data_IF_043540920475
#
_entry.id   IF_043540920475
#
_cell.length_a   1.000
_cell.length_b   1.000
_cell.length_c   1.000
_cell.angle_alpha   90.00
_cell.angle_beta   90.00
_cell.angle_gamma   90.00
#
_symmetry.space_group_name_H-M   'P 1'
#
loop_
_entity.id
_entity.type
_entity.pdbx_description
1 polymer ?
#
# COMPACT_ATOMS: atom_id res chain seq x y z
N UNK A 1 -7.67 10.87 -9.88
CA UNK A 1 -8.04 11.54 -8.48
C UNK A 1 -7.05 12.57 -7.65
N UNK A 2 -6.14 12.85 -8.37
CA UNK A 2 -4.97 13.85 -7.52
C UNK A 2 -5.51 14.75 -7.78
N UNK A 3 -6.36 15.97 -8.46
CA UNK A 3 -7.01 17.05 -8.55
C UNK A 3 -7.99 16.85 -7.60
N UNK A 4 -8.45 16.08 -7.72
CA UNK A 4 -10.13 16.18 -6.76
C UNK A 4 -9.15 16.12 -5.33
N UNK A 5 -8.31 15.20 -4.91
CA UNK A 5 -7.69 15.89 -3.59
C UNK A 5 -7.22 17.05 -3.36
N UNK A 6 -6.43 17.79 -4.09
CA UNK A 6 -6.19 18.90 -4.15
C UNK A 6 -6.90 20.12 -4.20
N UNK A 7 -7.67 19.92 -4.67
CA UNK A 7 -9.52 20.15 -4.16
C UNK A 7 -9.73 20.40 -2.38
N UNK A 8 -9.75 19.25 -1.98
CA UNK A 8 -10.09 19.18 -0.79
C UNK A 8 -8.44 19.70 0.00
N UNK A 9 -7.31 20.32 -0.10
CA UNK A 9 -6.93 20.93 0.95
C UNK A 9 -5.41 19.80 0.97
N UNK A 10 -5.56 18.83 -0.03
CA UNK A 10 -4.72 17.50 0.40
C UNK A 10 -3.25 18.25 -0.41
N UNK A 11 -2.20 18.39 -0.23
CA UNK A 11 -0.77 18.13 -0.94
C UNK A 11 -0.33 17.07 -1.53
N UNK A 12 -0.66 17.20 -2.92
CA UNK A 12 -0.43 15.90 -4.10
C UNK A 12 1.04 16.18 -4.68
N UNK A 13 1.93 15.19 -4.88
CA UNK A 13 2.80 14.81 -5.42
C UNK A 13 2.82 13.74 -6.41
N UNK A 14 2.75 13.99 -7.22
CA UNK A 14 2.95 12.89 -9.00
C UNK A 14 4.37 12.05 -8.21
N UNK A 15 3.57 10.63 -8.40
CA UNK A 15 4.85 9.96 -8.23
C UNK A 15 4.33 8.74 -8.01
N UNK A 16 5.28 7.45 -8.03
CA UNK A 16 4.90 5.98 -7.79
C UNK A 16 5.62 5.34 -6.96
N UNK A 17 4.90 4.48 -6.14
CA UNK A 17 4.96 3.45 -4.96
C UNK A 17 6.54 3.21 -4.92
N UNK A 18 7.61 2.64 -6.36
CA UNK A 18 8.67 2.12 -6.13
C UNK A 18 9.66 3.19 -6.05
N UNK A 19 9.18 4.71 -6.47
CA UNK A 19 10.21 5.37 -6.30
C UNK A 19 9.81 6.79 -5.30
N UNK A 20 9.39 6.84 -4.57
CA UNK A 20 9.01 7.98 -3.55
C UNK A 20 10.05 9.25 -3.85
N UNK A 21 9.28 10.40 -4.30
CA UNK A 21 10.01 11.76 -4.39
C UNK A 21 10.00 12.58 -2.84
N UNK A 22 10.85 11.58 -1.94
CA UNK A 22 10.70 12.37 -0.75
C UNK A 22 12.41 11.91 -0.36
N UNK A 23 13.66 12.31 0.30
CA UNK A 23 14.14 12.27 1.61
C UNK A 23 14.15 11.05 2.34
N UNK A 24 15.22 10.42 2.20
CA UNK A 24 14.90 9.11 3.43
C UNK A 24 14.39 10.11 5.06
N UNK A 25 13.90 8.84 5.81
CA UNK A 25 13.96 9.67 7.13
C UNK A 25 12.91 10.94 7.11
N UNK A 26 12.07 10.79 6.28
CA UNK A 26 11.51 11.80 5.84
C UNK A 26 10.28 12.32 6.79
N UNK A 27 9.16 10.73 7.08
CA UNK A 27 7.89 10.72 7.71
C UNK A 27 7.78 10.11 9.19
N UNK A 28 6.90 10.57 9.94
CA UNK A 28 6.57 9.67 11.28
C UNK A 28 5.89 8.38 10.74
N UNK A 29 4.95 8.17 9.96
CA UNK A 29 4.04 7.55 9.27
C UNK A 29 3.41 7.35 7.69
N UNK A 30 3.90 6.36 7.11
CA UNK A 30 3.46 5.63 5.90
C UNK A 30 2.02 5.30 5.92
N UNK A 31 0.60 5.70 5.06
CA UNK A 31 -0.55 5.36 4.84
C UNK A 31 -0.77 4.69 3.60
N UNK A 32 -1.01 3.15 3.73
CA UNK A 32 -1.24 3.14 2.56
C UNK A 32 -3.11 2.35 2.15
N UNK A 33 -4.02 2.79 1.88
CA UNK A 33 -5.47 2.49 2.10
C UNK A 33 -5.84 1.63 0.64
N UNK A 34 -6.19 0.18 0.66
CA UNK A 34 -6.62 -0.17 -0.64
C UNK A 34 -5.68 0.13 -1.86
N UNK A 35 -3.78 0.36 -1.26
CA UNK A 35 -3.14 0.83 -2.41
C UNK A 35 -2.13 -0.47 -2.91
N UNK A 36 -2.12 -1.34 -2.05
CA UNK A 36 -0.96 -2.63 -2.01
C UNK A 36 -1.75 -3.91 -3.30
N UNK A 37 -2.85 -3.47 -2.97
CA UNK A 37 -3.65 -4.50 -4.29
C UNK A 37 -3.64 -4.39 -5.63
N UNK A 38 -2.79 -3.06 -5.82
CA UNK A 38 -2.86 -2.49 -7.00
C UNK A 38 -0.95 -2.01 -7.64
N UNK A 39 -0.50 -2.40 -6.59
CA UNK A 39 1.45 -2.16 -6.81
C UNK A 39 1.84 -3.34 -7.59
N UNK A 40 2.44 -2.97 -8.71
CA UNK A 40 3.34 -3.79 -9.75
C UNK A 40 4.77 -4.64 -9.00
N UNK A 41 4.98 -3.69 -8.04
CA UNK A 41 6.18 -4.54 -6.66
C UNK A 41 6.25 -3.98 -5.50
N UNK A 42 5.58 -5.05 -4.95
CA UNK A 42 5.19 -4.98 -3.47
C UNK A 42 6.24 -4.65 -2.69
N UNK A 43 7.76 -5.69 -3.01
CA UNK A 43 8.85 -5.56 -2.20
C UNK A 43 9.33 -4.30 -1.99
N UNK A 44 9.39 -3.60 -3.64
CA UNK A 44 10.31 -2.59 -4.27
C UNK A 44 9.36 -0.87 -3.42
N UNK A 45 7.89 -1.39 -3.17
CA UNK A 45 7.44 0.06 -2.80
C UNK A 45 7.48 -0.39 -1.18
N UNK A 46 7.32 -0.92 -0.25
CA UNK A 46 7.72 -1.48 0.95
C UNK A 46 8.81 -0.78 1.30
N UNK A 47 10.38 -1.44 0.56
CA UNK A 47 11.35 -1.03 0.81
C UNK A 47 11.32 0.75 0.55
N UNK A 48 10.90 1.29 -0.60
CA UNK A 48 10.71 2.60 -0.11
C UNK A 48 9.48 3.43 0.70
N UNK A 49 8.76 3.18 1.33
CA UNK A 49 7.93 3.18 2.26
C UNK A 49 9.02 2.98 3.42
N UNK A 50 9.71 2.22 4.11
CA UNK A 50 10.48 2.16 4.86
C UNK A 50 11.89 3.22 4.75
N UNK A 51 11.90 3.39 3.39
CA UNK A 51 13.32 4.58 3.22
C UNK A 51 12.81 5.48 3.55
N UNK A 52 11.58 6.00 3.67
CA UNK A 52 11.35 7.36 3.61
C UNK A 52 10.83 7.52 5.13
N UNK A 53 10.57 6.41 5.75
CA UNK A 53 9.74 6.24 7.48
C UNK A 53 11.38 6.57 8.23
N UNK A 54 11.03 8.11 9.01
CA UNK A 54 12.00 8.00 10.03
C UNK A 54 12.26 6.69 11.23
N UNK A 55 13.51 6.68 11.89
CA UNK A 55 13.63 5.70 13.38
C UNK A 55 12.28 6.07 13.50
N UNK A 56 11.94 4.24 14.50
CA UNK A 56 10.48 4.70 15.11
C UNK A 56 9.21 5.04 14.31
N UNK A 57 9.06 5.22 12.81
CA UNK A 57 8.35 5.39 11.97
C UNK A 57 7.55 4.36 12.38
N UNK A 58 6.02 4.37 11.64
CA UNK A 58 4.81 3.32 11.07
C UNK A 58 4.56 3.20 9.98
N UNK A 59 4.21 2.42 9.50
CA UNK A 59 3.83 1.65 8.09
C UNK A 59 2.08 1.81 8.82
N UNK A 60 1.24 1.72 8.18
CA UNK A 60 0.04 1.56 8.36
C UNK A 60 -0.71 1.02 6.93
N UNK A 61 -1.32 -0.49 6.74
CA UNK A 61 -1.95 -0.79 5.58
C UNK A 61 -2.75 -1.54 5.99
N UNK A 62 -3.79 -0.44 5.24
CA UNK A 62 -5.72 -1.28 5.30
C UNK A 62 -5.85 -1.64 3.89
N UNK A 63 -6.45 -2.47 3.96
CA UNK A 63 -7.39 -3.65 2.44
C UNK A 63 -8.27 -4.40 2.98
N UNK A 64 -8.61 -5.17 2.44
CA UNK A 64 -9.85 -5.95 2.56
C UNK A 64 -9.16 -7.09 2.47
N UNK A 65 -8.59 -8.36 3.59
CA UNK A 65 -8.39 -9.57 3.76
C UNK A 65 -9.26 -10.63 2.83
N UNK A 66 -8.21 -10.94 1.96
CA UNK A 66 -8.66 -12.05 1.25
C UNK A 66 -9.56 -13.23 1.94
N UNK A 67 -9.10 -13.70 3.29
CA UNK A 67 -9.62 -14.35 4.13
C UNK A 67 -10.79 -14.14 4.71
N UNK A 68 -11.26 -12.75 4.42
CA UNK A 68 -12.51 -12.45 5.45
C UNK A 68 -14.08 -12.60 3.97
N UNK A 69 -14.93 -13.31 4.55
CA UNK A 69 -16.25 -13.04 3.78
C UNK A 69 -16.26 -12.31 2.96
N UNK A 70 -15.96 -10.96 3.09
CA UNK A 70 -16.10 -9.91 2.13
C UNK A 70 -15.04 -10.14 0.72
N UNK A 71 -13.79 -10.47 1.10
CA UNK A 71 -12.64 -10.68 0.27
C UNK A 71 -12.97 -11.81 -0.64
N UNK A 72 -13.39 -13.07 -0.03
CA UNK A 72 -13.96 -13.85 -0.66
C UNK A 72 -14.93 -13.84 -2.18
N UNK A 73 -15.79 -13.00 -1.93
CA UNK A 73 -16.66 -12.34 -2.30
C UNK A 73 -15.91 -11.65 -3.32
N UNK A 74 -15.23 -10.61 -3.43
CA UNK A 74 -14.83 -9.70 -4.56
C UNK A 74 -13.70 -10.60 -5.18
N UNK A 75 -12.90 -11.39 -4.79
CA UNK A 75 -11.90 -12.37 -4.98
C UNK A 75 -12.96 -13.21 -6.15
N UNK A 76 -13.70 -13.72 -6.45
CA UNK A 76 -14.78 -14.79 -7.03
C UNK A 76 -15.37 -13.81 -8.02
N UNK A 77 -15.55 -12.91 -7.61
CA UNK A 77 -16.59 -11.45 -8.66
C UNK A 77 -15.17 -10.92 -9.35
N UNK A 78 -14.11 -10.80 -9.39
CA UNK A 78 -13.24 -10.07 -9.73
C UNK A 78 -13.19 -9.29 -11.08
N UNK A 79 -13.46 -10.65 -11.98
CA UNK A 79 -13.12 -10.60 -13.62
C UNK A 79 -15.09 -9.33 -13.90
N UNK A 80 -16.14 -9.75 -13.28
CA UNK A 80 -16.75 -8.83 -13.06
C UNK A 80 -16.74 -7.18 -12.97
N UNK A 81 -15.70 -7.15 -11.74
CA UNK A 81 -15.67 -5.64 -11.58
C UNK A 81 -14.74 -4.64 -11.99
N UNK A 82 -14.84 -4.09 -13.08
CA UNK A 82 -14.12 -2.55 -12.96
C UNK A 82 -12.85 -2.35 -12.56
N UNK A 83 -13.30 -2.27 -11.52
CA UNK A 83 -12.05 -2.36 -10.22
C UNK A 83 -10.96 -3.24 -9.88
N UNK A 84 -11.73 -4.26 -9.29
CA UNK A 84 -10.93 -5.32 -9.06
C UNK A 84 -10.59 -6.62 -9.65
N UNK A 85 -11.04 -6.43 -10.86
CA UNK A 85 -9.67 -7.41 -12.30
C UNK A 85 -8.78 -7.22 -12.26
N UNK A 86 -8.08 -6.12 -12.19
CA UNK A 86 -6.50 -5.91 -11.80
C UNK A 86 -6.34 -5.97 -10.67
N UNK A 87 -7.00 -6.11 -9.42
CA UNK A 87 -6.30 -6.17 -7.92
C UNK A 87 -5.73 -7.86 -8.01
N UNK A 88 -5.11 -7.38 -6.77
CA UNK A 88 -4.37 -8.88 -6.43
C UNK A 88 -4.81 -8.80 -4.90
N UNK A 89 -5.42 -9.84 -4.95
CA UNK A 89 -6.38 -9.91 -3.31
C UNK A 89 -5.26 -11.26 -2.35
N UNK A 90 -4.87 -10.03 -0.72
CA UNK A 90 -3.54 -10.54 -0.09
C UNK A 90 -4.44 -11.39 1.42
N UNK A 91 -4.13 -11.55 1.93
CA UNK A 91 -4.13 -11.74 3.50
C UNK A 91 -3.62 -10.92 4.30
N UNK A 92 -4.03 -10.77 5.37
CA UNK A 92 -3.18 -9.99 6.72
C UNK A 92 -1.71 -10.74 6.92
N UNK A 93 -1.88 -12.40 7.08
CA UNK A 93 -0.69 -13.16 7.06
C UNK A 93 0.84 -12.77 5.57
N UNK A 94 -0.15 -12.85 5.08
CA UNK A 94 1.18 -12.21 3.22
C UNK A 94 1.31 -11.23 3.27
N UNK A 95 0.52 -9.70 3.63
CA UNK A 95 1.45 -8.55 3.61
C UNK A 95 2.51 -9.00 4.50
N UNK A 96 1.85 -9.24 6.12
CA UNK A 96 3.15 -9.86 7.11
C UNK A 96 3.84 -10.28 6.72
N UNK A 97 3.95 -11.03 5.79
CA UNK A 97 5.62 -11.68 4.96
C UNK A 97 6.30 -10.81 4.41
N UNK A 98 5.66 -10.13 3.71
CA UNK A 98 6.45 -9.11 2.75
C UNK A 98 6.80 -7.90 3.55
N UNK A 99 6.27 -7.57 4.92
CA UNK A 99 6.96 -6.91 5.89
C UNK A 99 8.31 -7.17 6.52
N UNK A 100 8.50 -8.34 7.04
CA UNK A 100 9.33 -9.18 7.79
C UNK A 100 10.45 -9.22 7.32
N UNK A 101 10.86 -8.95 6.24
CA UNK A 101 12.55 -9.04 5.59
C UNK A 101 13.28 -7.27 5.69
N UNK A 102 12.18 -6.48 5.91
CA UNK A 102 12.33 -4.87 6.17
C UNK A 102 12.78 -4.87 7.40
N UNK A 103 11.55 -4.65 7.76
CA UNK A 103 11.28 -4.69 9.52
C UNK A 103 11.78 -5.43 10.49
N UNK A 104 12.26 -6.73 10.24
CA UNK A 104 13.01 -7.59 10.98
C UNK A 104 14.36 -7.82 11.60
N UNK A 105 15.12 -6.26 11.08
CA UNK A 105 16.54 -5.52 11.16
C UNK A 105 16.80 -4.95 12.18
N UNK A 106 15.84 -4.42 13.25
CA UNK A 106 15.57 -3.93 14.20
C UNK A 106 15.93 -5.15 15.33
#
# INVERSE_FOLDING_TARGET
MGKVAIRRGIEVILGIGEKLPFKESSFDVVLMVTTICFLDDVPAVLKEAYRVLKINGHILIGFIDRESPLGKIYEAKKEESDFYRFASFFSADEVGLHLTPIFAKL
#
